data_IF_416967729280
#
_entry.id   IF_416967729280
#
_cell.length_a   1.000
_cell.length_b   1.000
_cell.length_c   1.000
_cell.angle_alpha   90.00
_cell.angle_beta   90.00
_cell.angle_gamma   90.00
#
_symmetry.space_group_name_H-M   'P 1'
#
loop_
_entity.id
_entity.type
_entity.pdbx_description
1 polymer ?
#
# COMPACT_ATOMS: atom_id res chain seq x y z
N UNK A 1 19.17 -25.35 24.02
CA UNK A 1 19.96 -24.22 23.59
C UNK A 1 19.44 -24.30 22.04
N UNK A 2 18.41 -22.82 22.17
CA UNK A 2 18.37 -21.56 22.10
C UNK A 2 17.05 -21.27 23.13
N UNK A 3 17.34 -20.38 23.75
CA UNK A 3 15.88 -19.77 24.58
C UNK A 3 15.44 -18.60 23.60
N UNK A 4 14.62 -18.49 23.72
CA UNK A 4 13.22 -17.15 23.91
C UNK A 4 13.56 -15.83 23.24
N UNK A 5 12.98 -15.10 22.49
CA UNK A 5 12.43 -14.05 22.67
C UNK A 5 10.76 -14.04 22.09
N UNK A 6 9.68 -14.19 23.12
CA UNK A 6 8.08 -14.09 22.39
C UNK A 6 7.90 -12.60 23.12
N UNK A 7 7.90 -11.50 22.32
CA UNK A 7 7.45 -10.53 22.87
C UNK A 7 5.47 -10.65 22.98
N UNK A 8 5.38 -11.01 24.12
CA UNK A 8 4.00 -10.85 24.27
C UNK A 8 3.18 -9.65 24.83
N UNK A 9 2.55 -9.45 23.84
CA UNK A 9 1.65 -7.66 24.26
C UNK A 9 1.13 -8.06 25.46
N UNK A 10 1.51 -7.04 26.50
CA UNK A 10 0.62 -7.35 27.61
C UNK A 10 -1.06 -7.48 28.14
N UNK A 11 -1.74 -8.44 28.12
CA UNK A 11 -2.92 -8.61 28.66
C UNK A 11 -3.16 -7.23 29.89
N UNK A 12 -4.01 -6.44 29.37
CA UNK A 12 -4.88 -4.86 30.25
C UNK A 12 -4.97 -5.79 31.63
N UNK A 13 -5.13 -6.32 32.63
CA UNK A 13 -5.65 -6.72 33.65
C UNK A 13 -6.71 -5.41 33.88
N UNK A 14 -7.92 -5.44 34.21
CA UNK A 14 -8.73 -4.53 34.76
C UNK A 14 -9.44 -4.97 36.00
N UNK A 15 -9.07 -5.10 37.07
CA UNK A 15 -9.47 -5.09 38.26
C UNK A 15 -11.34 -4.81 38.75
N UNK A 16 -11.76 -5.82 38.72
CA UNK A 16 -13.43 -5.37 38.80
C UNK A 16 -14.18 -5.36 40.12
N UNK A 17 -13.83 -4.29 40.66
CA UNK A 17 -14.56 -4.35 42.05
C UNK A 17 -15.64 -4.05 42.17
N UNK A 18 -16.09 -5.96 42.11
CA UNK A 18 -17.98 -5.56 42.85
C UNK A 18 -18.68 -4.68 43.36
N UNK A 19 -19.45 -4.03 43.00
CA UNK A 19 -21.19 -3.05 43.33
C UNK A 19 -22.06 -3.75 43.25
N UNK A 20 -22.77 -4.40 43.94
CA UNK A 20 -23.84 -4.98 44.26
C UNK A 20 -25.06 -4.18 43.66
N UNK A 21 -25.89 -4.42 43.00
CA UNK A 21 -27.28 -3.81 42.77
C UNK A 21 -28.34 -5.15 42.50
N UNK A 22 -29.23 -4.48 43.26
CA UNK A 22 -30.25 -5.66 44.05
C UNK A 22 -31.47 -6.24 42.41
N UNK A 23 -31.78 -7.01 42.40
CA UNK A 23 -32.77 -7.49 41.92
C UNK A 23 -33.55 -7.42 40.62
N UNK A 24 -34.15 -8.79 39.97
CA UNK A 24 -34.46 -8.72 38.98
C UNK A 24 -34.53 -9.85 37.77
N UNK A 25 -34.38 -11.03 38.11
CA UNK A 25 -35.07 -12.56 37.37
C UNK A 25 -35.02 -12.23 35.81
N UNK A 26 -34.16 -11.51 34.78
CA UNK A 26 -33.66 -11.82 33.59
C UNK A 26 -32.56 -11.74 32.89
N UNK A 27 -31.17 -11.67 33.73
CA UNK A 27 -29.87 -11.59 33.65
C UNK A 27 -29.11 -12.53 32.79
N UNK A 28 -29.21 -14.01 33.08
CA UNK A 28 -28.47 -15.18 32.69
C UNK A 28 -28.52 -15.68 31.50
N UNK A 29 -29.43 -15.28 30.47
CA UNK A 29 -29.79 -16.07 29.33
C UNK A 29 -29.39 -14.72 28.28
N UNK A 30 -29.13 -13.17 28.87
CA UNK A 30 -29.14 -12.10 27.92
C UNK A 30 -27.81 -11.98 27.82
N UNK A 31 -27.07 -12.11 28.89
CA UNK A 31 -25.01 -12.24 29.35
C UNK A 31 -24.81 -13.31 28.49
N UNK A 32 -25.37 -14.50 28.47
CA UNK A 32 -25.50 -15.70 27.37
C UNK A 32 -24.85 -15.65 26.26
N UNK A 33 -26.06 -15.11 25.75
CA UNK A 33 -26.36 -14.12 23.80
C UNK A 33 -25.37 -13.35 23.73
N UNK A 34 -24.65 -13.09 24.53
CA UNK A 34 -23.33 -11.61 24.29
C UNK A 34 -22.01 -12.82 24.04
N UNK A 35 -21.96 -13.12 24.91
CA UNK A 35 -20.61 -14.02 24.90
C UNK A 35 -20.62 -15.17 23.61
N UNK A 36 -21.92 -15.83 22.99
CA UNK A 36 -21.83 -16.35 21.89
C UNK A 36 -21.60 -15.52 20.60
N UNK A 37 -22.90 -14.09 20.75
CA UNK A 37 -22.25 -13.09 19.74
C UNK A 37 -20.67 -12.93 19.16
N UNK A 38 -20.37 -12.90 20.64
CA UNK A 38 -18.82 -12.44 20.77
C UNK A 38 -17.72 -14.06 20.16
N UNK A 39 -18.50 -15.08 20.26
CA UNK A 39 -17.57 -15.92 19.70
C UNK A 39 -18.07 -16.55 17.88
N UNK A 40 -19.42 -15.78 18.03
CA UNK A 40 -19.71 -15.84 15.91
C UNK A 40 -19.00 -14.48 15.68
N UNK A 41 -18.28 -13.79 16.23
CA UNK A 41 -17.25 -12.85 15.62
C UNK A 41 -15.74 -13.47 15.34
N UNK A 42 -15.38 -14.44 15.54
CA UNK A 42 -14.69 -15.25 15.07
C UNK A 42 -14.78 -15.42 13.38
N UNK A 43 -14.31 -14.27 12.97
CA UNK A 43 -14.19 -13.85 11.77
C UNK A 43 -12.60 -13.67 11.61
N UNK A 44 -11.55 -13.97 12.41
CA UNK A 44 -10.27 -13.92 12.91
C UNK A 44 -9.72 -14.94 12.84
N UNK A 45 -9.18 -15.68 11.73
CA UNK A 45 -8.27 -16.53 11.14
C UNK A 45 -7.66 -15.90 9.53
N UNK A 46 -6.90 -15.66 9.54
CA UNK A 46 -6.34 -14.57 8.25
C UNK A 46 -6.74 -15.71 7.99
N UNK A 47 -6.85 -16.33 6.33
CA UNK A 47 -6.89 -17.12 5.50
C UNK A 47 -5.64 -17.85 5.36
N UNK A 48 -4.99 -18.86 5.42
CA UNK A 48 -3.68 -19.75 5.36
C UNK A 48 -2.75 -19.27 3.92
N UNK A 49 -3.49 -19.26 2.82
CA UNK A 49 -2.89 -18.68 1.80
C UNK A 49 -2.52 -17.53 1.45
N UNK A 50 -2.95 -16.36 2.32
CA UNK A 50 -2.29 -15.34 2.43
C UNK A 50 -0.84 -15.02 3.15
N UNK A 51 -0.02 -16.13 3.84
CA UNK A 51 1.27 -16.41 4.30
C UNK A 51 2.08 -16.72 3.32
N UNK A 52 1.26 -17.81 2.29
CA UNK A 52 2.38 -18.30 1.40
C UNK A 52 2.41 -17.08 -0.12
N UNK A 53 1.50 -16.66 -0.36
CA UNK A 53 1.70 -15.45 -0.90
C UNK A 53 2.37 -14.50 -0.98
N UNK A 54 2.34 -13.75 0.70
CA UNK A 54 3.18 -13.09 0.85
C UNK A 54 4.97 -13.64 0.53
N UNK A 55 4.93 -14.65 1.15
CA UNK A 55 6.25 -15.52 1.20
C UNK A 55 7.31 -15.19 -0.26
N UNK A 56 5.80 -15.67 -0.99
CA UNK A 56 6.44 -15.90 -2.81
C UNK A 56 6.58 -14.36 -3.36
N UNK A 57 5.94 -13.33 -2.56
CA UNK A 57 6.37 -11.72 -3.28
C UNK A 57 7.13 -11.56 -2.42
N UNK A 58 7.39 -11.82 -1.20
CA UNK A 58 8.79 -11.57 -1.09
C UNK A 58 10.01 -11.57 -1.72
N UNK A 59 9.93 -12.97 -1.63
CA UNK A 59 10.63 -14.04 -2.57
C UNK A 59 11.66 -13.20 -3.55
N UNK A 60 10.46 -13.20 -4.74
CA UNK A 60 10.18 -12.49 -6.17
C UNK A 60 10.78 -11.02 -6.22
N UNK A 61 10.09 -10.41 -4.83
CA UNK A 61 10.60 -8.77 -4.67
C UNK A 61 11.89 -8.75 -4.42
N UNK A 62 12.72 -9.31 -3.41
CA UNK A 62 14.12 -9.71 -3.46
C UNK A 62 14.77 -10.23 -4.34
N UNK A 63 14.65 -11.45 -5.49
CA UNK A 63 14.93 -11.24 -6.60
C UNK A 63 15.19 -10.32 -7.64
N UNK A 64 13.90 -9.45 -7.71
CA UNK A 64 13.82 -8.54 -8.77
C UNK A 64 14.67 -6.73 -7.92
N UNK A 65 14.78 -6.91 -6.78
CA UNK A 65 15.35 -6.12 -6.11
C UNK A 65 16.87 -6.36 -6.45
N UNK A 66 17.53 -7.19 -6.53
CA UNK A 66 19.09 -7.87 -6.70
C UNK A 66 19.04 -7.63 -8.33
N UNK A 67 18.38 -8.33 -9.21
CA UNK A 67 18.60 -7.86 -10.67
C UNK A 67 18.87 -5.88 -10.84
N UNK A 68 17.80 -5.61 -10.40
CA UNK A 68 17.48 -4.32 -10.30
C UNK A 68 19.30 -3.34 -10.24
N UNK A 69 19.53 -3.62 -8.80
CA UNK A 69 20.73 -3.75 -8.28
C UNK A 69 22.28 -3.95 -9.50
N UNK A 70 22.01 -5.17 -10.00
CA UNK A 70 23.17 -5.89 -10.66
C UNK A 70 23.16 -4.92 -11.82
N UNK A 71 22.16 -4.67 -12.80
CA UNK A 71 21.81 -3.67 -13.74
C UNK A 71 22.47 -2.36 -13.66
N UNK A 72 21.95 -1.94 -12.60
CA UNK A 72 21.94 -0.47 -12.26
C UNK A 72 23.99 -0.47 -11.53
N UNK A 73 24.59 -1.68 -11.13
CA UNK A 73 26.25 -1.60 -11.37
C UNK A 73 26.43 -2.17 -12.61
N UNK A 74 25.89 -2.73 -13.15
CA UNK A 74 26.72 -3.41 -14.63
C UNK A 74 25.95 -2.64 -16.01
N UNK A 75 25.39 -2.14 -15.86
CA UNK A 75 24.51 -1.20 -17.37
C UNK A 75 24.59 0.12 -17.35
N UNK A 76 25.15 0.80 -16.15
CA UNK A 76 25.12 2.49 -15.80
C UNK A 76 25.74 2.98 -17.48
N UNK A 77 25.22 4.08 -17.89
CA UNK A 77 25.23 4.57 -19.26
C UNK A 77 25.19 5.89 -18.90
N UNK A 78 25.50 7.28 -19.40
CA UNK A 78 25.18 8.41 -19.12
C UNK A 78 23.85 8.61 -20.36
N UNK A 79 22.87 9.32 -19.62
CA UNK A 79 21.76 9.56 -20.79
C UNK A 79 21.37 10.79 -20.55
N UNK A 80 21.11 10.93 -21.75
CA UNK A 80 20.40 12.37 -21.95
C UNK A 80 18.87 12.30 -22.05
N UNK A 81 17.87 13.02 -21.18
CA UNK A 81 16.44 13.30 -20.72
C UNK A 81 16.07 14.47 -21.40
N UNK A 82 15.30 14.30 -22.38
CA UNK A 82 15.00 15.69 -22.93
C UNK A 82 13.12 15.73 -22.74
N UNK A 83 13.04 16.98 -21.95
CA UNK A 83 11.26 17.14 -21.19
C UNK A 83 11.06 17.52 -22.21
N UNK A 84 9.25 17.86 -22.79
CA UNK A 84 8.71 18.32 -23.74
C UNK A 84 8.78 20.18 -23.32
N UNK A 85 9.11 20.30 -21.95
CA UNK A 85 9.92 21.80 -21.79
C UNK A 85 10.65 22.35 -22.52
N UNK A 86 11.54 21.38 -23.33
CA UNK A 86 12.41 21.37 -23.80
C UNK A 86 13.75 21.71 -23.32
N UNK A 87 14.25 21.62 -22.11
CA UNK A 87 15.05 20.93 -20.91
C UNK A 87 15.64 20.01 -21.18
N UNK A 88 16.64 19.89 -21.33
CA UNK A 88 17.48 18.64 -21.39
C UNK A 88 18.39 18.23 -20.13
N UNK A 89 17.84 17.26 -18.99
CA UNK A 89 18.53 16.40 -18.01
C UNK A 89 19.43 15.46 -18.02
N UNK A 90 20.93 15.53 -17.73
CA UNK A 90 21.77 14.59 -17.97
C UNK A 90 20.95 13.75 -16.70
N UNK A 91 21.10 12.28 -17.26
CA UNK A 91 20.90 11.39 -15.75
C UNK A 91 22.23 10.09 -16.09
N UNK A 92 21.61 9.15 -14.76
CA UNK A 92 22.24 7.47 -15.39
C UNK A 92 21.06 6.05 -15.89
N UNK A 93 21.49 5.41 -16.55
CA UNK A 93 20.87 4.20 -16.52
C UNK A 93 20.98 3.68 -15.64
N UNK A 94 19.27 2.70 -15.31
CA UNK A 94 19.21 2.09 -14.45
C UNK A 94 19.40 2.37 -12.87
N UNK A 95 19.52 4.00 -13.07
CA UNK A 95 19.38 4.28 -11.44
C UNK A 95 18.72 5.58 -11.21
N UNK A 96 18.55 6.76 -12.81
CA UNK A 96 17.36 7.66 -12.73
C UNK A 96 16.40 7.08 -12.77
N UNK A 97 15.22 7.68 -11.98
CA UNK A 97 13.98 7.55 -11.45
C UNK A 97 13.37 8.95 -12.45
N UNK A 98 12.05 8.76 -13.64
CA UNK A 98 11.10 10.05 -13.78
C UNK A 98 10.93 10.84 -12.59
N UNK A 99 11.00 10.46 -11.33
CA UNK A 99 10.20 11.07 -10.54
C UNK A 99 11.59 11.83 -9.69
N UNK A 100 12.84 11.42 -9.58
CA UNK A 100 13.96 12.40 -9.18
C UNK A 100 14.14 13.28 -10.29
N UNK A 101 13.54 12.98 -11.83
CA UNK A 101 13.86 14.03 -12.55
C UNK A 101 13.21 15.28 -12.24
N UNK A 102 11.68 14.89 -12.06
CA UNK A 102 10.26 15.63 -11.60
C UNK A 102 10.96 16.70 -10.46
N UNK A 103 11.52 16.14 -9.42
CA UNK A 103 12.27 16.55 -8.42
C UNK A 103 12.83 17.60 -8.31
N UNK A 104 14.06 17.58 -9.59
CA UNK A 104 14.64 18.38 -9.92
C UNK A 104 14.54 19.46 -10.39
N UNK A 105 12.87 19.48 -11.15
CA UNK A 105 12.57 20.52 -11.79
C UNK A 105 11.44 21.43 -11.15
N UNK A 106 10.85 20.38 -10.09
CA UNK A 106 10.05 21.48 -8.77
C UNK A 106 9.21 20.39 -7.85
N UNK A 107 9.37 20.51 -6.45
CA UNK A 107 9.02 19.50 -5.84
C UNK A 107 7.07 19.30 -5.91
N UNK A 108 6.51 20.39 -6.55
CA UNK A 108 5.44 21.33 -7.01
C UNK A 108 4.96 20.05 -7.94
N UNK A 109 5.79 19.66 -9.03
CA UNK A 109 5.19 19.11 -10.13
C UNK A 109 5.68 17.75 -9.86
N UNK A 110 6.20 17.13 -8.55
CA UNK A 110 6.47 16.08 -8.45
C UNK A 110 5.90 15.43 -7.58
N UNK A 111 4.87 16.32 -7.04
CA UNK A 111 3.52 15.94 -5.98
C UNK A 111 2.59 16.05 -6.98
N UNK A 112 2.32 16.46 -8.04
CA UNK A 112 1.18 16.69 -8.84
C UNK A 112 1.24 15.50 -9.66
N UNK A 113 2.94 14.82 -10.45
CA UNK A 113 3.09 13.99 -11.44
C UNK A 113 1.99 12.54 -10.78
N UNK A 114 1.48 11.79 -11.92
CA UNK A 114 0.99 10.53 -11.68
C UNK A 114 1.85 9.61 -12.47
N UNK A 115 1.81 9.84 -13.76
CA UNK A 115 2.51 9.10 -14.46
C UNK A 115 3.30 9.63 -15.47
N UNK A 116 4.33 8.88 -15.82
CA UNK A 116 5.58 9.58 -16.86
C UNK A 116 5.26 9.00 -18.42
N UNK A 117 5.50 9.81 -19.66
CA UNK A 117 5.32 9.05 -20.72
C UNK A 117 6.97 9.27 -21.17
N UNK A 118 7.66 8.11 -21.39
CA UNK A 118 8.66 7.92 -21.93
C UNK A 118 8.71 7.47 -23.31
N UNK A 119 9.36 7.93 -24.06
CA UNK A 119 9.17 7.52 -25.57
C UNK A 119 7.72 7.39 -26.56
N UNK A 120 6.71 8.19 -25.53
CA UNK A 120 5.39 7.82 -25.95
C UNK A 120 4.73 6.75 -25.56
N UNK A 121 5.23 6.26 -24.89
CA UNK A 121 4.98 5.02 -23.57
C UNK A 121 4.74 4.94 -22.62
N UNK A 122 3.82 4.90 -21.60
CA UNK A 122 2.91 4.98 -20.52
C UNK A 122 4.29 4.51 -19.38
N UNK A 123 4.74 4.87 -18.21
CA UNK A 123 5.87 4.68 -17.57
C UNK A 123 5.68 5.01 -16.47
N UNK A 124 5.96 4.21 -15.32
CA UNK A 124 5.83 4.83 -13.07
C UNK A 124 7.02 5.46 -13.01
N UNK A 125 6.51 6.35 -12.33
CA UNK A 125 7.30 7.22 -11.71
C UNK A 125 8.60 6.95 -11.05
N UNK A 126 8.43 5.53 -10.52
CA UNK A 126 9.33 4.77 -9.57
C UNK A 126 10.22 3.80 -10.28
N UNK A 127 10.27 3.73 -12.05
CA UNK A 127 10.83 2.43 -12.64
C UNK A 127 11.87 3.55 -13.41
N UNK A 128 13.54 3.16 -13.52
CA UNK A 128 14.47 3.64 -13.36
C UNK A 128 14.32 4.04 -14.97
N UNK A 129 15.14 4.30 -16.10
CA UNK A 129 15.12 4.59 -17.18
C UNK A 129 16.14 3.88 -17.63
N UNK A 130 15.85 3.43 -19.17
CA UNK A 130 16.83 2.52 -19.60
C UNK A 130 17.94 3.21 -20.29
N UNK A 131 17.63 4.13 -20.63
CA UNK A 131 18.41 4.99 -22.04
C UNK A 131 18.20 6.40 -22.22
N UNK A 132 18.55 7.03 -23.28
CA UNK A 132 17.81 8.08 -23.59
C UNK A 132 16.68 8.17 -23.93
N UNK A 133 15.54 9.33 -23.46
CA UNK A 133 14.48 9.20 -23.68
C UNK A 133 14.01 11.06 -24.37
N UNK A 134 12.86 11.04 -24.32
CA UNK A 134 11.58 12.02 -24.13
C UNK A 134 10.79 11.39 -23.47
N UNK A 135 10.66 12.53 -21.94
CA UNK A 135 9.93 12.77 -20.98
C UNK A 135 9.10 13.58 -21.04
N UNK A 136 7.91 13.11 -21.14
CA UNK A 136 6.48 13.83 -20.25
C UNK A 136 5.83 13.73 -19.17
N UNK A 137 5.53 14.87 -18.12
CA UNK A 137 4.73 14.28 -16.78
C UNK A 137 3.54 14.86 -17.23
N UNK A 138 2.62 13.73 -16.54
CA UNK A 138 1.17 13.89 -16.82
C UNK A 138 0.99 14.17 -15.63
N UNK A 139 -0.23 14.69 -15.47
CA UNK A 139 -1.32 15.15 -14.49
C UNK A 139 -2.19 14.50 -14.11
N UNK A 140 -3.00 14.92 -13.13
CA UNK A 140 -4.35 14.92 -12.69
C UNK A 140 -5.59 15.01 -14.13
N UNK A 141 -4.72 16.30 -14.41
CA UNK A 141 -5.60 16.16 -15.79
C UNK A 141 -5.76 15.78 -16.73
N UNK A 142 -4.91 15.00 -17.32
CA UNK A 142 -4.82 14.41 -18.43
C UNK A 142 -5.10 13.09 -18.58
N UNK A 143 -6.16 12.86 -19.40
CA UNK A 143 -7.03 11.82 -19.71
C UNK A 143 -6.71 10.26 -19.22
N UNK A 144 -5.19 10.10 -19.80
CA UNK A 144 -4.40 8.92 -19.38
C UNK A 144 -3.84 8.87 -18.06
N UNK A 145 -3.82 9.86 -17.59
CA UNK A 145 -3.08 9.79 -16.00
C UNK A 145 -4.32 9.06 -15.13
N UNK A 146 -6.00 10.40 -15.40
CA UNK A 146 -6.59 9.69 -14.68
C UNK A 146 -7.36 8.34 -15.17
N UNK A 147 -7.08 7.93 -16.31
CA UNK A 147 -7.58 6.37 -16.24
C UNK A 147 -6.60 5.14 -15.24
N UNK A 148 -5.40 5.73 -15.47
CA UNK A 148 -4.47 4.60 -14.22
C UNK A 148 -4.62 5.03 -13.02
N UNK A 149 -5.17 6.12 -12.63
CA UNK A 149 -5.50 6.61 -11.19
C UNK A 149 -7.28 6.17 -10.78
N UNK A 150 -8.14 5.90 -11.56
CA UNK A 150 -9.00 5.21 -12.01
C UNK A 150 -8.65 3.71 -11.45
N UNK A 151 -8.08 3.35 -12.54
CA UNK A 151 -7.90 2.15 -12.19
C UNK A 151 -7.59 1.28 -10.38
N UNK A 152 -6.21 2.47 -10.32
CA UNK A 152 -5.67 1.90 -8.50
C UNK A 152 -7.04 2.54 -8.03
N UNK A 153 -7.68 3.44 -8.06
CA UNK A 153 -8.96 3.68 -7.28
C UNK A 153 -10.01 2.57 -6.81
N UNK A 154 -10.30 1.72 -8.19
CA UNK A 154 -10.85 0.78 -7.69
C UNK A 154 -10.54 -0.61 -7.15
N UNK A 155 -8.90 -0.62 -7.45
CA UNK A 155 -8.50 -1.79 -6.71
C UNK A 155 -8.29 -1.26 -5.23
N UNK A 156 -8.30 0.24 -4.95
CA UNK A 156 -8.61 0.37 -3.37
C UNK A 156 -9.90 0.46 -2.70
N UNK A 157 -10.66 0.57 -3.72
CA UNK A 157 -12.15 0.47 -3.36
C UNK A 157 -12.44 -0.80 -2.95
N UNK A 158 -12.28 -2.03 -3.66
CA UNK A 158 -12.84 -2.92 -3.69
C UNK A 158 -11.69 -3.44 -2.01
N UNK A 159 -10.82 -3.22 -1.52
CA UNK A 159 -9.66 -3.32 -0.69
C UNK A 159 -10.62 -2.95 0.51
N UNK A 160 -11.38 -1.83 0.56
CA UNK A 160 -12.13 -0.82 1.65
C UNK A 160 -13.08 -1.20 1.98
N UNK A 161 -14.35 -1.91 0.83
CA UNK A 161 -15.23 -1.75 0.92
C UNK A 161 -16.23 -3.29 1.36
N UNK A 162 -15.14 -3.98 2.29
CA UNK A 162 -15.66 -4.47 3.04
C UNK A 162 -15.39 -4.80 4.36
N UNK A 163 -14.69 -3.94 4.82
CA UNK A 163 -14.68 -3.10 6.47
C UNK A 163 -15.34 -2.03 6.59
N UNK A 164 -15.81 -1.53 5.69
CA UNK A 164 -16.54 0.19 6.00
C UNK A 164 -18.39 -0.31 5.83
N UNK A 165 -18.88 -1.10 5.12
CA UNK A 165 -20.13 -1.07 4.87
C UNK A 165 -20.86 -2.09 6.10
N UNK A 166 -19.91 -2.41 6.62
CA UNK A 166 -20.32 -3.48 8.19
C UNK A 166 -20.28 -2.41 8.97
N UNK A 167 -19.10 -1.56 9.01
CA UNK A 167 -18.97 -0.63 10.65
C UNK A 167 -20.43 0.45 9.99
N UNK A 168 -20.74 0.92 9.17
CA UNK A 168 -22.22 1.75 8.43
C UNK A 168 -23.33 1.17 9.17
N UNK A 169 -23.51 -0.05 8.76
CA UNK A 169 -24.91 -0.83 9.01
C UNK A 169 -24.93 -1.02 10.36
N UNK A 170 -24.02 -1.29 11.18
CA UNK A 170 -24.60 -1.16 12.53
C UNK A 170 -24.36 0.18 13.29
N UNK A 171 -24.03 1.13 13.01
CA UNK A 171 -23.91 2.23 13.23
C UNK A 171 -25.67 2.87 13.05
N UNK A 172 -26.47 2.49 11.80
CA UNK A 172 -27.79 2.57 11.58
C UNK A 172 -28.88 1.78 11.92
N UNK A 173 -28.10 0.99 12.71
CA UNK A 173 -29.53 0.44 13.54
C UNK A 173 -29.30 0.00 15.16
N UNK A 174 -29.07 1.13 16.09
CA UNK A 174 -29.22 1.22 17.07
C UNK A 174 -29.12 2.80 17.36
#
# INVERSE_FOLDING_TARGET
YFQEASTVRPAVVVDQKEKEVTSGHKSKYFLASIYDFASLLQLQCEPSFIEDRLKLYETLKKEHDALLAYRAASETKPIKITLTDGKIADGESWKTTPYQLAVGISQGLASNAVIAKVNGELWDLDRPLEGDCTLELLTFDDEEAQAVNKSVFYLMKRADVTELIAALCFLMSY
#
